data_IF_537646998296
#
_entry.id   IF_537646998296
#
_cell.length_a   1.000
_cell.length_b   1.000
_cell.length_c   1.000
_cell.angle_alpha   90.00
_cell.angle_beta   90.00
_cell.angle_gamma   90.00
#
_symmetry.space_group_name_H-M   'P 1'
#
loop_
_entity.id
_entity.type
_entity.pdbx_description
1 polymer ?
#
# COMPACT_ATOMS: atom_id res chain seq x y z
N UNK A 1 4.07 -24.26 6.97
CA UNK A 1 2.97 -23.50 5.81
C UNK A 1 3.54 -22.15 6.96
N UNK A 2 4.44 -20.83 6.24
CA UNK A 2 4.04 -19.62 6.78
C UNK A 2 3.28 -18.82 5.73
N UNK A 3 2.66 -17.59 6.84
CA UNK A 3 1.12 -16.93 5.55
C UNK A 3 2.02 -16.34 4.57
N UNK A 4 3.46 -15.37 4.93
CA UNK A 4 3.69 -15.14 3.20
C UNK A 4 5.42 -15.99 3.40
N UNK A 5 6.14 -16.69 2.64
CA UNK A 5 6.86 -17.41 2.58
C UNK A 5 8.25 -16.47 2.04
N UNK A 6 8.96 -15.34 2.56
CA UNK A 6 9.33 -14.34 2.26
C UNK A 6 11.65 -15.45 2.40
N UNK A 7 10.97 -16.53 2.80
CA UNK A 7 12.46 -17.37 2.92
C UNK A 7 12.82 -17.94 1.44
N UNK A 8 11.54 -18.16 0.89
CA UNK A 8 11.65 -18.76 -0.28
C UNK A 8 11.81 -17.99 -1.37
N UNK A 9 11.44 -17.00 -1.80
CA UNK A 9 11.55 -15.51 -2.16
C UNK A 9 13.11 -15.53 -2.20
N UNK A 10 13.78 -15.14 -0.99
CA UNK A 10 15.31 -14.84 -1.28
C UNK A 10 16.11 -16.08 -1.11
N UNK A 11 15.98 -17.56 -1.42
CA UNK A 11 16.86 -18.68 -1.75
C UNK A 11 16.20 -18.64 -3.55
N UNK A 12 15.46 -18.02 -4.25
CA UNK A 12 14.91 -18.05 -5.48
C UNK A 12 16.02 -17.24 -6.33
N UNK A 13 16.06 -15.93 -5.77
CA UNK A 13 16.88 -14.77 -5.91
C UNK A 13 18.31 -14.82 -5.09
N UNK A 14 18.94 -15.63 -4.19
CA UNK A 14 19.69 -15.26 -3.62
C UNK A 14 21.16 -15.06 -3.83
N UNK A 15 21.57 -15.69 -5.33
CA UNK A 15 22.70 -15.13 -5.71
C UNK A 15 23.13 -13.31 -6.33
N UNK A 16 21.66 -12.99 -7.12
CA UNK A 16 21.66 -11.90 -7.37
C UNK A 16 22.08 -11.05 -6.23
N UNK A 17 20.71 -11.09 -5.43
CA UNK A 17 20.76 -10.40 -3.77
C UNK A 17 22.17 -10.24 -3.22
N UNK A 18 22.73 -11.42 -2.95
CA UNK A 18 24.06 -11.65 -2.52
C UNK A 18 25.05 -10.56 -2.86
N UNK A 19 25.11 -11.07 -4.21
CA UNK A 19 26.34 -9.47 -4.69
C UNK A 19 25.96 -8.16 -5.02
N UNK A 20 24.32 -7.93 -5.18
CA UNK A 20 24.31 -6.67 -4.61
C UNK A 20 24.30 -6.01 -3.63
N UNK A 21 24.30 -7.03 -2.25
CA UNK A 21 24.47 -6.50 -0.67
C UNK A 21 25.87 -6.12 -0.92
N UNK A 22 26.63 -7.30 -1.34
CA UNK A 22 28.31 -6.79 -1.32
C UNK A 22 28.82 -6.32 -2.44
N UNK A 23 28.32 -5.88 -3.33
CA UNK A 23 28.75 -4.54 -3.69
C UNK A 23 28.55 -3.31 -3.36
N UNK A 24 27.47 -3.06 -2.08
CA UNK A 24 27.16 -1.94 -1.61
C UNK A 24 28.49 -1.74 -0.51
N UNK A 25 28.21 -2.82 0.34
CA UNK A 25 29.69 -2.82 1.36
C UNK A 25 30.92 -2.65 1.42
N UNK A 26 31.09 -3.63 -0.30
CA UNK A 26 32.70 -3.05 -0.29
C UNK A 26 32.61 -1.69 -1.12
N UNK A 27 31.60 -1.05 -1.50
CA UNK A 27 31.90 0.48 -1.99
C UNK A 27 31.50 1.41 -0.82
N UNK A 28 31.20 0.61 0.57
CA UNK A 28 30.77 1.81 1.85
C UNK A 28 29.29 2.62 1.53
N UNK A 29 28.88 2.61 0.16
CA UNK A 29 28.42 3.96 -0.16
C UNK A 29 26.53 3.19 0.52
N UNK A 30 26.76 2.98 1.79
CA UNK A 30 25.05 3.06 2.25
C UNK A 30 24.32 3.76 1.90
N UNK A 31 24.69 5.40 1.39
CA UNK A 31 22.89 6.35 1.66
C UNK A 31 23.10 7.60 0.54
N UNK A 32 22.38 7.35 -0.81
CA UNK A 32 22.28 7.30 -1.61
C UNK A 32 23.25 6.98 -2.95
N UNK A 33 23.13 7.97 -3.70
CA UNK A 33 24.69 7.49 -4.76
C UNK A 33 23.60 6.76 -6.02
N UNK A 34 24.31 5.64 -6.75
CA UNK A 34 24.26 5.36 -8.14
C UNK A 34 23.03 4.10 -8.16
N UNK A 35 23.09 3.60 -6.82
CA UNK A 35 22.45 2.07 -6.49
C UNK A 35 20.78 2.95 -6.38
N UNK A 36 20.68 3.82 -5.12
CA UNK A 36 19.50 4.10 -5.51
C UNK A 36 19.10 5.12 -6.69
N UNK A 37 19.70 5.84 -7.23
CA UNK A 37 19.37 6.49 -8.70
C UNK A 37 18.24 5.54 -9.73
N UNK A 38 19.34 4.05 -9.59
CA UNK A 38 19.31 3.63 -10.87
C UNK A 38 17.80 2.45 -10.46
N UNK A 39 17.76 2.11 -8.86
CA UNK A 39 16.42 2.16 -8.51
C UNK A 39 14.91 2.78 -8.31
N UNK A 40 15.55 4.20 -8.29
CA UNK A 40 14.46 5.61 -8.51
C UNK A 40 14.09 5.28 -10.15
N UNK A 41 15.27 5.30 -10.95
CA UNK A 41 15.02 5.27 -12.93
C UNK A 41 13.85 4.17 -12.90
N UNK A 42 14.64 3.19 -12.96
CA UNK A 42 13.86 1.58 -13.09
C UNK A 42 12.18 1.67 -12.55
N UNK A 43 11.96 2.18 -11.07
CA UNK A 43 10.72 2.50 -10.88
C UNK A 43 9.72 3.01 -11.71
N UNK A 44 10.53 4.07 -11.97
CA UNK A 44 10.01 5.20 -12.93
C UNK A 44 9.26 4.71 -14.31
N UNK A 45 10.29 4.71 -14.89
CA UNK A 45 9.86 3.41 -16.25
C UNK A 45 9.44 1.99 -15.51
N UNK A 46 9.28 1.67 -14.70
CA UNK A 46 7.96 0.50 -14.46
C UNK A 46 6.55 1.11 -14.65
N UNK A 47 6.27 2.19 -14.19
CA UNK A 47 5.42 2.78 -14.12
C UNK A 47 4.80 3.81 -15.05
N UNK A 48 5.69 4.33 -15.73
CA UNK A 48 5.63 5.34 -16.63
C UNK A 48 5.39 7.08 -16.10
N UNK A 49 6.22 7.05 -15.12
CA UNK A 49 5.88 8.20 -14.28
C UNK A 49 7.24 8.90 -14.04
N UNK A 50 6.99 10.66 -14.38
CA UNK A 50 8.25 11.13 -14.66
C UNK A 50 9.13 10.99 -13.40
N UNK A 51 8.89 10.86 -12.15
CA UNK A 51 9.34 11.03 -11.00
C UNK A 51 9.47 10.06 -10.05
N UNK A 52 10.07 9.13 -10.02
CA UNK A 52 10.21 7.78 -8.67
C UNK A 52 11.06 8.61 -7.55
N UNK A 53 10.79 8.58 -6.22
CA UNK A 53 11.57 9.27 -4.86
C UNK A 53 11.38 8.00 -4.02
N UNK A 54 12.54 7.10 -3.59
CA UNK A 54 12.66 6.48 -3.15
C UNK A 54 12.85 6.64 -1.31
N UNK A 55 12.40 6.04 -0.42
CA UNK A 55 12.24 6.80 1.16
C UNK A 55 11.94 5.72 2.07
N UNK A 56 11.69 6.13 3.38
CA UNK A 56 12.29 5.18 4.79
C UNK A 56 11.05 4.13 4.58
N UNK A 57 9.93 4.49 4.34
CA UNK A 57 8.76 3.86 4.69
C UNK A 57 7.16 4.11 3.53
N UNK A 58 6.20 3.70 3.45
CA UNK A 58 5.06 4.00 3.07
C UNK A 58 4.60 5.15 3.67
N UNK A 59 4.52 5.48 5.52
CA UNK A 59 4.15 6.40 6.21
C UNK A 59 5.07 7.43 5.95
N UNK A 60 6.20 7.18 5.45
CA UNK A 60 7.03 8.65 5.30
C UNK A 60 6.80 9.33 3.94
N UNK A 61 6.58 8.25 2.90
CA UNK A 61 5.66 8.56 1.68
C UNK A 61 4.35 9.55 2.04
N UNK A 62 3.74 8.95 2.27
CA UNK A 62 2.52 9.43 2.85
C UNK A 62 2.45 11.08 3.35
N UNK A 63 3.60 11.38 4.82
CA UNK A 63 3.39 12.12 5.12
C UNK A 63 4.48 13.46 4.56
N UNK A 64 5.11 13.02 3.87
CA UNK A 64 5.87 13.64 2.64
C UNK A 64 5.58 14.36 1.74
N UNK A 65 4.39 13.14 0.70
CA UNK A 65 3.18 13.85 0.24
C UNK A 65 2.28 15.06 0.95
N UNK A 66 1.63 14.85 1.95
CA UNK A 66 1.32 15.79 2.87
C UNK A 66 1.62 17.40 3.03
N UNK A 67 2.74 16.88 3.18
CA UNK A 67 4.13 18.27 3.67
C UNK A 67 4.39 19.25 2.24
N UNK A 68 4.56 17.98 1.32
CA UNK A 68 5.20 18.90 -0.05
C UNK A 68 3.88 19.56 -0.54
N UNK A 69 2.24 18.90 -0.65
CA UNK A 69 1.56 20.11 -0.49
C UNK A 69 0.87 21.42 0.51
N UNK A 70 1.69 21.78 1.09
CA UNK A 70 1.46 22.30 2.45
C UNK A 70 0.09 22.27 2.97
N UNK A 71 -0.42 20.90 3.25
CA UNK A 71 -1.55 20.36 4.03
C UNK A 71 -0.90 20.26 5.76
N UNK A 72 -1.80 21.00 6.32
CA UNK A 72 -1.99 21.09 7.65
C UNK A 72 -2.94 21.72 8.30
N UNK A 73 -2.88 22.21 9.76
CA UNK A 73 -3.55 22.88 10.55
C UNK A 73 -4.99 23.50 9.46
N UNK A 74 -6.17 23.36 10.28
CA UNK A 74 -7.32 23.51 9.48
C UNK A 74 -7.74 23.16 8.51
N UNK A 75 -6.94 22.37 7.83
CA UNK A 75 -7.14 21.53 6.68
C UNK A 75 -7.86 20.15 6.99
N UNK A 76 -8.80 19.83 5.83
CA UNK A 76 -9.51 18.38 6.15
C UNK A 76 -8.49 17.74 4.82
N UNK A 77 -8.20 16.23 5.61
CA UNK A 77 -8.52 14.95 4.42
C UNK A 77 -9.13 14.09 4.54
N UNK A 78 -9.75 13.72 3.33
CA UNK A 78 -11.09 12.38 2.88
C UNK A 78 -9.43 11.17 2.81
N UNK A 79 -10.02 10.26 3.89
CA UNK A 79 -9.81 9.20 4.24
C UNK A 79 -10.69 7.81 4.43
N UNK A 80 -10.45 6.60 3.58
CA UNK A 80 -11.16 5.77 4.01
C UNK A 80 -11.01 4.87 5.48
N UNK A 81 -11.86 4.64 6.23
CA UNK A 81 -12.03 4.00 7.42
C UNK A 81 -11.43 2.53 7.89
N UNK A 82 -11.82 2.10 6.89
CA UNK A 82 -11.22 1.09 6.51
C UNK A 82 -9.92 0.41 5.43
N UNK A 83 -8.64 0.68 6.52
CA UNK A 83 -7.14 0.80 5.50
C UNK A 83 -6.33 0.38 7.11
N UNK A 84 -5.03 0.51 6.85
CA UNK A 84 -4.12 0.59 7.88
C UNK A 84 -3.88 1.84 8.39
N UNK A 85 -3.70 1.96 9.67
CA UNK A 85 -3.12 3.42 10.52
C UNK A 85 -2.12 4.50 9.78
N UNK A 86 -1.99 4.07 8.94
CA UNK A 86 -0.86 5.32 8.22
C UNK A 86 -1.68 6.06 7.43
N UNK A 87 -2.61 5.78 6.42
CA UNK A 87 -3.15 6.57 5.83
C UNK A 87 -4.29 7.58 6.78
N UNK A 88 -4.11 7.50 8.09
CA UNK A 88 -5.08 8.54 8.40
C UNK A 88 -4.01 9.05 9.82
N UNK A 89 -3.09 8.48 10.08
CA UNK A 89 -1.82 9.12 11.35
C UNK A 89 -1.36 10.07 10.51
N UNK A 90 -0.72 9.96 9.56
CA UNK A 90 -0.03 10.92 9.26
C UNK A 90 -1.00 11.93 8.54
N UNK A 91 -2.10 12.47 8.36
CA UNK A 91 -3.18 13.35 8.04
C UNK A 91 -2.77 14.33 9.82
N UNK A 92 -3.22 13.45 10.54
CA UNK A 92 -2.93 13.55 12.15
C UNK A 92 -1.73 14.49 12.63
N UNK A 93 -0.61 13.79 11.77
CA UNK A 93 0.60 14.27 12.03
C UNK A 93 1.09 15.70 11.74
N UNK A 94 0.38 15.99 10.41
CA UNK A 94 0.81 17.39 9.73
C UNK A 94 -0.37 18.09 10.78
N UNK A 95 -1.05 17.99 11.49
CA UNK A 95 -2.26 18.48 12.71
C UNK A 95 -3.03 19.21 11.03
N UNK A 96 -3.88 18.44 10.64
CA UNK A 96 -4.67 18.85 9.97
C UNK A 96 -5.82 16.97 10.40
N UNK A 97 -7.00 17.60 9.61
CA UNK A 97 -8.06 17.24 10.24
C UNK A 97 -8.35 15.56 9.18
N UNK A 98 -8.33 14.31 9.75
CA UNK A 98 -8.77 12.74 9.14
C UNK A 98 -10.51 12.86 9.09
N UNK A 99 -11.23 13.10 7.81
CA UNK A 99 -12.28 13.14 7.56
C UNK A 99 -13.07 11.35 7.06
N UNK A 100 -12.69 11.20 7.97
CA UNK A 100 -13.33 9.30 7.36
C UNK A 100 -14.59 9.31 6.58
N UNK A 101 -14.29 8.24 5.43
CA UNK A 101 -15.90 7.87 4.95
C UNK A 101 -15.83 6.45 4.98
N UNK A 102 -17.06 5.76 4.27
CA UNK A 102 -17.08 4.04 4.15
C UNK A 102 -16.52 4.06 3.11
N UNK A 103 -16.48 2.47 2.92
CA UNK A 103 -15.53 1.93 1.94
C UNK A 103 -16.74 1.02 1.10
N UNK A 104 -16.50 1.07 -0.44
CA UNK A 104 -17.29 0.15 -0.97
C UNK A 104 -17.47 -1.72 -0.77
N UNK A 105 -17.88 -2.23 -0.17
CA UNK A 105 -17.23 -3.68 0.29
C UNK A 105 -17.32 -4.56 -0.76
N UNK A 106 -17.50 -4.31 -1.94
CA UNK A 106 -17.31 -5.52 -2.81
C UNK A 106 -15.46 -5.46 -3.37
N UNK A 107 -15.19 -4.38 -3.20
CA UNK A 107 -13.58 -3.94 -3.30
C UNK A 107 -12.69 -3.22 -2.22
N UNK A 108 -13.11 -3.07 -1.31
CA UNK A 108 -12.93 -2.43 0.36
C UNK A 108 -12.18 -0.95 -0.48
N UNK A 109 -12.18 -0.37 -1.27
CA UNK A 109 -11.74 0.93 -1.47
C UNK A 109 -13.15 2.10 -1.19
N UNK A 110 -12.61 2.95 -1.66
CA UNK A 110 -13.33 3.87 -1.54
C UNK A 110 -14.87 4.62 -1.95
N UNK A 111 -15.67 4.22 -1.08
CA UNK A 111 -17.44 4.84 -1.61
C UNK A 111 -16.62 6.71 -1.90
N UNK A 112 -17.45 6.74 -3.56
CA UNK A 112 -17.03 7.56 -4.25
C UNK A 112 -18.59 8.71 -3.81
N UNK A 113 -19.13 8.21 -3.60
CA UNK A 113 -20.80 9.21 -2.90
C UNK A 113 -20.61 9.67 -1.63
N UNK A 114 -19.71 8.86 -0.91
CA UNK A 114 -19.54 8.51 0.60
C UNK A 114 -18.75 10.19 0.48
N UNK A 115 -17.56 10.33 -0.65
CA UNK A 115 -16.17 11.15 -0.81
C UNK A 115 -17.22 12.57 -1.62
N UNK A 116 -18.23 12.74 -2.06
CA UNK A 116 -18.52 13.40 -2.21
C UNK A 116 -19.35 14.78 -1.09
N UNK A 117 -20.10 13.58 -0.72
CA UNK A 117 -20.89 13.97 0.68
C UNK A 117 -19.95 14.74 1.79
N UNK A 118 -18.71 14.19 1.76
CA UNK A 118 -17.98 14.61 3.20
C UNK A 118 -17.39 15.98 2.16
N UNK A 119 -16.82 16.74 0.80
CA UNK A 119 -16.78 17.43 1.10
C UNK A 119 -17.23 18.56 1.11
N UNK A 120 -16.03 19.45 2.08
CA UNK A 120 -16.36 21.01 2.61
C UNK A 120 -15.32 21.66 1.90
N UNK A 121 -15.08 23.35 2.46
CA UNK A 121 -14.05 24.12 1.81
C UNK A 121 -12.82 24.01 2.57
N UNK A 122 -12.72 23.20 3.62
CA UNK A 122 -11.64 22.74 4.10
C UNK A 122 -11.04 21.47 3.31
N UNK A 123 -11.80 21.33 2.54
CA UNK A 123 -10.73 19.57 2.27
C UNK A 123 -9.79 20.46 0.60
N UNK A 124 -8.64 19.78 1.65
CA UNK A 124 -7.67 19.76 0.23
C UNK A 124 -6.50 18.28 -0.05
N UNK A 125 -7.54 17.17 0.23
CA UNK A 125 -6.95 15.86 -0.56
C UNK A 125 -7.97 14.97 0.05
N UNK A 126 -8.10 14.23 -1.36
CA UNK A 126 -8.23 12.97 -0.82
C UNK A 126 -7.30 11.89 -0.75
N UNK A 127 -7.51 11.06 0.00
CA UNK A 127 -6.37 9.52 0.05
C UNK A 127 -6.79 8.45 -0.64
N UNK A 128 -6.99 8.48 -1.45
CA UNK A 128 -7.25 6.83 -2.43
C UNK A 128 -6.69 5.72 -1.87
N UNK A 129 -6.73 4.56 -1.01
CA UNK A 129 -6.17 3.35 -0.42
C UNK A 129 -6.56 2.57 -2.17
N UNK A 130 -6.11 1.94 -2.33
CA UNK A 130 -6.04 0.53 -3.73
C UNK A 130 -5.73 -0.62 -2.81
N UNK A 131 -6.70 -0.90 -2.03
CA UNK A 131 -6.82 -1.89 -0.84
C UNK A 131 -6.52 -3.63 -1.38
N UNK A 132 -5.59 -4.53 -0.76
CA UNK A 132 -5.69 -5.72 -0.76
C UNK A 132 -4.85 -6.05 -2.77
N UNK A 133 -4.46 -5.01 -3.13
CA UNK A 133 -3.91 -5.31 -4.24
C UNK A 133 -4.88 -4.75 -5.59
N UNK A 134 -6.20 -4.28 -5.06
CA UNK A 134 -7.09 -3.84 -6.12
C UNK A 134 -7.08 -2.49 -6.29
N UNK A 135 -6.69 -1.94 -7.45
CA UNK A 135 -6.30 -0.26 -8.01
C UNK A 135 -8.22 -0.23 -7.57
N UNK A 136 -8.11 1.69 -6.85
CA UNK A 136 -9.45 2.53 -7.20
C UNK A 136 -9.11 2.71 -8.08
N UNK A 137 -10.37 3.53 -8.81
CA UNK A 137 -11.02 3.61 -10.08
C UNK A 137 -10.58 5.38 -9.57
N UNK A 138 -9.38 5.36 -10.49
CA UNK A 138 -8.72 7.01 -9.48
C UNK A 138 -9.25 7.80 -10.80
N UNK A 139 -8.95 7.59 -11.78
CA UNK A 139 -10.06 8.72 -12.84
C UNK A 139 -11.42 8.96 -12.54
N UNK A 140 -11.78 8.33 -12.11
CA UNK A 140 -13.39 8.29 -11.64
C UNK A 140 -13.45 9.31 -10.60
N UNK A 141 -12.35 8.99 -9.26
CA UNK A 141 -12.61 10.21 -8.33
C UNK A 141 -12.05 11.70 -8.92
N UNK A 142 -10.76 11.49 -9.76
CA UNK A 142 -9.99 12.69 -10.19
C UNK A 142 -11.63 13.59 -10.95
N UNK A 143 -12.26 12.94 -11.32
CA UNK A 143 -13.68 13.38 -12.13
C UNK A 143 -14.66 14.51 -11.08
N UNK A 144 -14.29 13.30 -10.42
CA UNK A 144 -15.53 14.06 -9.05
C UNK A 144 -14.51 15.39 -8.08
N UNK A 145 -13.45 15.23 -7.93
CA UNK A 145 -12.55 16.47 -7.62
C UNK A 145 -12.12 17.42 -8.50
N UNK A 146 -12.16 17.14 -9.56
CA UNK A 146 -12.20 18.32 -10.93
C UNK A 146 -13.07 19.68 -10.34
N UNK A 147 -12.00 20.83 -10.53
CA UNK A 147 -12.75 21.70 -10.14
C UNK A 147 -12.80 22.30 -8.63
N UNK A 148 -12.64 21.74 -7.88
CA UNK A 148 -12.48 21.80 -6.27
C UNK A 148 -11.81 22.24 -5.79
N UNK A 149 -10.07 22.11 -6.60
CA UNK A 149 -8.82 22.26 -5.82
C UNK A 149 -8.46 21.34 -4.93
N UNK A 150 -9.02 20.43 -4.83
CA UNK A 150 -8.59 19.16 -4.06
C UNK A 150 -7.90 18.33 -4.82
N UNK A 151 -6.29 17.65 -3.92
CA UNK A 151 -5.46 17.05 -4.48
C UNK A 151 -5.64 15.30 -4.14
N UNK A 152 -6.03 14.90 -5.26
CA UNK A 152 -5.83 13.13 -5.20
C UNK A 152 -4.20 12.41 -4.74
N UNK A 153 -4.32 11.87 -3.71
CA UNK A 153 -3.41 11.23 -3.57
C UNK A 153 -3.75 9.64 -3.41
N UNK A 154 -2.45 8.62 -4.36
CA UNK A 154 -2.99 7.13 -3.95
C UNK A 154 -1.79 6.48 -2.99
N UNK A 155 -2.48 5.98 -2.32
CA UNK A 155 -2.10 4.99 -1.23
C UNK A 155 -2.29 3.66 -1.87
N UNK A 156 -0.91 3.24 -2.89
CA UNK A 156 -1.06 2.21 -3.23
C UNK A 156 0.26 1.06 -2.24
N UNK A 157 0.45 1.22 -1.73
CA UNK A 157 1.20 0.27 -0.09
C UNK A 157 1.02 -1.10 -0.40
N UNK A 158 -0.31 -1.23 -1.11
CA UNK A 158 -0.94 -2.96 -1.45
C UNK A 158 -0.83 -2.85 -3.17
N UNK A 159 -0.92 -2.20 -3.60
CA UNK A 159 -1.56 -2.26 -5.06
C UNK A 159 0.17 -2.08 -6.62
N UNK A 160 1.34 -1.55 -5.54
CA UNK A 160 2.17 -2.04 -6.13
C UNK A 160 2.13 -2.83 -7.75
N UNK A 161 2.34 -2.78 -8.79
CA UNK A 161 2.20 -3.78 -9.71
C UNK A 161 0.90 -3.71 -10.36
N UNK A 162 -0.17 -3.46 -9.69
CA UNK A 162 -1.35 -3.49 -10.21
C UNK A 162 -2.16 -2.39 -11.38
N UNK A 163 -3.10 -2.97 -11.88
CA UNK A 163 -3.64 -1.85 -13.24
C UNK A 163 -5.12 -1.91 -13.07
N UNK A 164 -5.80 -0.71 -13.45
CA UNK A 164 -7.05 -0.68 -13.82
C UNK A 164 -7.27 -0.06 -15.27
N UNK A 165 -7.90 -1.23 -16.05
CA UNK A 165 -8.44 -0.28 -17.82
C UNK A 165 -6.86 0.19 -18.11
N UNK A 166 -6.06 -0.33 -17.71
CA UNK A 166 -4.39 -0.66 -18.59
C UNK A 166 -3.89 0.40 -17.64
N UNK A 167 -4.14 1.32 -16.74
CA UNK A 167 -3.13 2.46 -16.46
C UNK A 167 -2.61 1.46 -14.95
N UNK A 168 -1.55 1.76 -14.75
CA UNK A 168 -0.56 1.21 -13.29
C UNK A 168 -1.06 2.24 -12.17
N UNK A 169 -1.34 1.50 -10.86
CA UNK A 169 -1.46 2.06 -9.87
C UNK A 169 0.11 2.97 -9.75
N UNK A 170 -0.42 4.01 -8.50
CA UNK A 170 1.26 4.66 -8.74
C UNK A 170 1.37 5.29 -9.74
N UNK A 171 0.84 5.79 -10.80
CA UNK A 171 1.00 6.53 -12.02
C UNK A 171 0.31 7.29 -12.41
N UNK A 172 -1.30 7.28 -11.68
CA UNK A 172 -2.45 8.54 -12.10
C UNK A 172 -2.52 9.59 -11.30
N UNK A 173 -2.46 9.47 -10.26
CA UNK A 173 -3.12 10.80 -8.81
C UNK A 173 -1.51 11.31 -8.74
N UNK A 174 -2.35 12.97 -9.08
CA UNK A 174 -1.32 13.60 -8.88
C UNK A 174 0.18 13.22 -8.01
N UNK A 175 -0.15 12.58 -6.74
CA UNK A 175 0.93 12.34 -5.62
C UNK A 175 0.33 10.65 -5.21
N UNK A 176 1.20 9.94 -6.43
CA UNK A 176 1.27 8.16 -5.37
C UNK A 176 2.37 7.68 -4.40
N UNK A 177 1.79 6.62 -3.38
CA UNK A 177 2.82 6.60 -2.11
C UNK A 177 3.07 4.89 -2.60
N UNK A 178 3.70 3.92 -2.26
CA UNK A 178 3.84 3.40 -1.99
C UNK A 178 4.57 2.85 -0.65
N UNK A 179 4.46 1.31 -0.42
CA UNK A 179 5.03 0.73 0.64
C UNK A 179 5.98 -0.30 0.24
N UNK A 180 7.57 -0.46 0.57
CA UNK A 180 8.08 -2.00 0.61
C UNK A 180 8.11 -2.48 1.32
N UNK A 181 7.98 -2.52 2.84
CA UNK A 181 7.64 -3.44 3.66
C UNK A 181 7.36 -4.72 3.49
N UNK A 182 8.59 -5.48 4.29
CA UNK A 182 8.74 -7.02 3.54
C UNK A 182 7.62 -7.90 3.00
N UNK A 183 6.61 -7.90 3.49
CA UNK A 183 5.28 -8.23 3.32
C UNK A 183 4.48 -8.29 1.55
N UNK A 184 5.35 -6.99 1.35
CA UNK A 184 4.62 -6.40 0.01
C UNK A 184 4.76 -6.68 -1.45
N UNK A 185 3.81 -6.38 -2.38
CA UNK A 185 4.15 -7.32 -3.42
C UNK A 185 5.81 -7.13 -3.90
N UNK A 186 6.17 -5.43 -3.70
CA UNK A 186 7.62 -5.34 -3.96
C UNK A 186 8.31 -5.50 -2.59
N UNK A 187 8.87 -5.78 -1.72
CA UNK A 187 9.27 -5.84 -0.30
C UNK A 187 10.60 -5.77 -0.37
N UNK A 188 11.12 -4.90 0.73
CA UNK A 188 12.71 -4.61 1.13
C UNK A 188 13.12 -6.12 1.92
N UNK A 189 14.42 -6.03 2.73
CA UNK A 189 14.58 -6.66 3.44
C UNK A 189 14.89 -5.84 4.59
N UNK A 190 13.95 -4.94 5.30
CA UNK A 190 13.77 -3.62 6.28
C UNK A 190 12.72 -3.03 5.69
N UNK A 191 12.70 -1.40 6.27
CA UNK A 191 11.57 -0.68 5.90
C UNK A 191 12.39 0.03 4.37
N UNK A 192 11.03 0.47 3.60
CA UNK A 192 11.22 1.27 2.59
C UNK A 192 9.62 1.97 1.98
N UNK A 193 10.03 2.94 1.15
CA UNK A 193 8.77 2.83 0.37
C UNK A 193 9.36 3.96 -0.54
N UNK A 194 8.41 4.30 -1.41
CA UNK A 194 8.47 5.30 -2.29
C UNK A 194 7.01 6.34 -2.86
N UNK A 195 7.59 7.42 -3.36
CA UNK A 195 6.72 8.69 -3.87
C UNK A 195 6.88 8.63 -5.16
N UNK A 196 5.84 8.36 -6.05
CA UNK A 196 5.52 8.97 -7.40
C UNK A 196 5.09 10.12 -7.35
N UNK A 197 5.00 10.95 -8.84
CA UNK A 197 4.68 12.54 -9.68
C UNK A 197 5.32 12.94 -10.87
N UNK A 198 4.67 13.69 -11.30
CA UNK A 198 5.04 13.97 -12.76
C UNK A 198 5.48 15.37 -12.70
N UNK A 199 4.89 16.40 -11.27
CA UNK A 199 5.52 17.66 -11.20
C UNK A 199 6.90 17.72 -10.44
N UNK A 200 7.64 18.72 -11.59
CA UNK A 200 8.86 18.74 -11.45
C UNK A 200 9.32 19.60 -9.30
N UNK A 201 8.40 20.67 -9.66
CA UNK A 201 8.14 21.02 -8.33
C UNK A 201 7.90 20.31 -6.43
N UNK A 202 7.06 19.52 -6.88
CA UNK A 202 6.17 18.37 -6.18
C UNK A 202 7.89 17.72 -6.09
N UNK A 203 8.23 17.03 -6.71
CA UNK A 203 9.70 16.01 -6.65
C UNK A 203 10.70 16.93 -6.05
N UNK A 204 11.07 18.19 -6.24
CA UNK A 204 12.20 19.08 -5.78
C UNK A 204 11.79 18.66 -4.18
N UNK A 205 10.72 19.32 -3.87
CA UNK A 205 9.99 19.65 -2.79
C UNK A 205 9.99 18.39 -1.78
N UNK A 206 9.67 17.34 -1.93
CA UNK A 206 9.90 16.07 -1.33
C UNK A 206 11.07 15.80 -1.35
N UNK A 207 12.39 15.73 -2.32
CA UNK A 207 13.33 15.47 -2.19
C UNK A 207 13.97 16.34 -1.07
N UNK A 208 13.61 17.77 -0.77
CA UNK A 208 14.49 18.62 0.24
C UNK A 208 14.12 18.03 1.75
N UNK A 209 12.38 17.62 1.91
CA UNK A 209 11.46 17.70 3.04
C UNK A 209 12.33 16.23 3.38
N UNK A 210 12.32 14.85 2.36
CA UNK A 210 12.82 14.01 3.01
C UNK A 210 14.12 13.83 3.45
N UNK A 211 15.39 15.00 3.32
CA UNK A 211 16.62 15.15 3.81
C UNK A 211 16.53 16.55 4.86
N UNK A 212 15.87 16.57 5.84
CA UNK A 212 15.52 17.25 6.63
C UNK A 212 15.58 18.89 6.29
N UNK A 213 15.14 19.10 5.44
CA UNK A 213 14.78 20.40 4.32
C UNK A 213 15.68 21.22 4.41
N UNK A 214 16.58 19.89 3.38
CA UNK A 214 18.11 20.70 3.57
C UNK A 214 17.97 21.07 2.29
N UNK A 215 18.46 22.38 1.75
CA UNK A 215 18.36 23.10 0.14
C UNK A 215 19.73 23.09 0.06
N UNK A 216 20.89 23.32 1.09
CA UNK A 216 22.07 23.28 0.54
C UNK A 216 22.95 22.67 2.10
N UNK A 217 24.31 21.74 2.15
CA UNK A 217 24.68 21.44 3.23
C UNK A 217 24.15 22.36 3.98
N UNK A 218 24.16 22.03 5.21
CA UNK A 218 23.61 22.70 6.61
C UNK A 218 22.79 23.84 6.52
N UNK A 219 21.91 24.09 5.11
CA UNK A 219 21.12 25.47 4.98
C UNK A 219 20.05 24.45 5.09
N UNK A 220 18.81 24.03 5.88
CA UNK A 220 17.68 24.07 6.25
C UNK A 220 16.43 25.10 6.02
N UNK A 221 16.07 25.02 4.74
CA UNK A 221 15.09 26.27 4.55
C UNK A 221 13.47 25.61 4.93
N UNK A 222 13.33 24.05 5.12
CA UNK A 222 12.17 23.54 5.89
C UNK A 222 12.24 22.35 6.59
N UNK A 223 11.40 22.47 8.04
CA UNK A 223 11.41 21.42 8.68
C UNK A 223 11.24 20.51 7.95
N UNK A 224 12.18 19.34 7.94
CA UNK A 224 11.82 18.22 7.13
C UNK A 224 12.43 16.94 8.24
N UNK A 225 11.96 15.69 7.71
CA UNK A 225 12.79 14.30 8.16
C UNK A 225 13.98 14.17 7.48
N UNK A 226 14.92 12.40 8.61
CA UNK A 226 15.29 11.83 7.79
C UNK A 226 14.56 10.74 7.14
N UNK A 227 13.88 11.17 6.39
CA UNK A 227 12.84 9.92 5.12
C UNK A 227 13.92 9.50 4.25
N UNK A 228 14.82 9.07 4.22
CA UNK A 228 15.59 8.64 3.14
C UNK A 228 15.72 7.17 2.87
N UNK A 229 15.52 6.36 1.76
CA UNK A 229 16.34 4.83 1.47
C UNK A 229 17.09 4.54 1.48
N UNK A 230 17.37 3.71 2.13
CA UNK A 230 19.10 3.34 2.14
C UNK A 230 19.81 2.43 1.04
N UNK A 231 20.49 2.61 0.86
CA UNK A 231 21.29 2.16 -0.48
C UNK A 231 21.12 0.51 -0.34
N UNK A 232 21.15 -0.31 0.66
CA UNK A 232 21.21 -1.61 0.84
C UNK A 232 19.72 -1.98 0.30
N UNK A 233 18.92 -1.14 0.82
CA UNK A 233 17.17 -1.71 0.16
C UNK A 233 17.05 -1.66 -0.71
N UNK A 234 17.60 -0.08 -1.67
CA UNK A 234 17.67 -0.10 -3.07
C UNK A 234 17.78 -0.85 -4.07
N UNK A 235 18.87 -1.59 -3.38
CA UNK A 235 20.02 -2.54 -4.09
C UNK A 235 19.43 -4.22 -4.14
N UNK A 236 18.68 -4.29 -3.10
CA UNK A 236 17.73 -5.48 -2.88
C UNK A 236 16.45 -5.58 -3.90
N UNK A 237 15.61 -4.51 -3.66
CA UNK A 237 14.54 -3.54 -4.41
C UNK A 237 14.66 -3.45 -5.77
N UNK A 238 16.05 -3.79 -6.38
CA UNK A 238 16.49 -3.48 -7.81
C UNK A 238 16.08 -4.84 -8.41
N UNK A 239 16.83 -5.87 -7.72
CA UNK A 239 16.86 -7.42 -7.86
C UNK A 239 15.49 -7.87 -8.00
N UNK A 240 14.91 -7.46 -7.02
CA UNK A 240 13.51 -7.76 -6.84
C UNK A 240 12.21 -7.25 -7.90
N UNK A 241 12.34 -6.22 -8.47
CA UNK A 241 11.90 -5.91 -9.35
C UNK A 241 11.76 -6.03 -11.01
N UNK A 242 12.68 -6.75 -10.90
CA UNK A 242 13.36 -7.57 -12.38
C UNK A 242 12.32 -9.08 -12.49
N UNK A 243 12.15 -9.29 -11.12
CA UNK A 243 11.17 -10.80 -10.92
C UNK A 243 9.72 -10.08 -10.87
N UNK A 244 8.96 -9.33 -10.28
CA UNK A 244 7.84 -8.53 -9.83
C UNK A 244 7.14 -9.23 -10.67
N UNK A 245 6.80 -9.01 -12.20
CA UNK A 245 5.75 -9.32 -13.14
C UNK A 245 5.47 -10.83 -13.27
N UNK A 246 6.91 -11.39 -13.10
CA UNK A 246 6.33 -13.14 -12.60
C UNK A 246 5.79 -13.49 -11.48
N UNK A 247 6.14 -12.91 -10.38
CA UNK A 247 5.18 -13.21 -8.89
C UNK A 247 3.63 -12.40 -9.16
N UNK A 248 3.68 -11.85 -9.61
CA UNK A 248 2.32 -11.34 -10.07
C UNK A 248 2.02 -11.89 -10.49
N UNK A 249 2.12 -12.93 -11.41
CA UNK A 249 1.23 -13.55 -12.45
C UNK A 249 1.33 -15.05 -12.04
N UNK A 250 2.18 -15.41 -10.81
CA UNK A 250 1.87 -16.67 -9.56
C UNK A 250 0.41 -16.13 -9.25
N UNK A 251 0.74 -14.80 -8.12
CA UNK A 251 -0.42 -14.56 -7.60
C UNK A 251 -1.91 -14.53 -7.98
N UNK A 252 -2.36 -14.52 -9.44
CA UNK A 252 -3.37 -14.60 -10.21
C UNK A 252 -3.60 -16.28 -10.12
N UNK A 253 -2.44 -16.85 -10.49
CA UNK A 253 -2.82 -18.18 -11.11
C UNK A 253 -3.24 -18.84 -9.42
N UNK A 254 -2.66 -18.95 -8.19
CA UNK A 254 -3.30 -19.13 -7.04
C UNK A 254 -4.40 -18.39 -6.39
N UNK A 255 -5.16 -16.70 -6.42
CA UNK A 255 -6.03 -16.72 -6.88
C UNK A 255 -6.94 -17.50 -7.68
N UNK A 256 -7.14 -18.01 -8.54
CA UNK A 256 -7.97 -18.79 -9.51
C UNK A 256 -8.28 -19.76 -9.03
N UNK A 257 -7.40 -20.51 -8.33
CA UNK A 257 -7.45 -21.80 -7.14
C UNK A 257 -8.60 -21.65 -6.42
N UNK A 258 -7.72 -20.16 -5.48
CA UNK A 258 -8.70 -20.25 -4.29
C UNK A 258 -10.30 -19.71 -4.78
N UNK A 259 -10.39 -19.27 -5.88
CA UNK A 259 -11.77 -18.13 -6.18
C UNK A 259 -12.75 -20.17 -6.98
N UNK A 260 -11.95 -20.43 -7.50
CA UNK A 260 -12.88 -21.98 -7.78
C UNK A 260 -13.22 -22.84 -6.67
N UNK A 261 -12.20 -23.20 -5.71
CA UNK A 261 -12.36 -24.12 -4.40
C UNK A 261 -13.10 -23.70 -3.27
N UNK A 262 -12.77 -22.36 -2.75
CA UNK A 262 -13.36 -21.69 -1.30
C UNK A 262 -14.96 -21.79 -1.61
N UNK A 263 -15.39 -22.63 -0.51
CA UNK A 263 -17.18 -22.24 -0.34
C UNK A 263 -17.51 -21.62 1.28
N UNK A 264 -18.35 -21.49 1.36
CA UNK A 264 -18.63 -20.76 2.91
C UNK A 264 -17.96 -19.59 3.31
N UNK A 265 -17.73 -18.85 2.07
CA UNK A 265 -16.48 -16.96 2.47
C UNK A 265 -17.77 -16.79 1.23
N UNK A 266 -17.16 -15.11 1.43
CA UNK A 266 -17.29 -14.21 0.23
C UNK A 266 -15.99 -14.22 -0.41
N UNK A 267 -15.68 -14.61 -1.34
CA UNK A 267 -14.17 -14.31 -1.99
C UNK A 267 -14.10 -12.73 -2.31
N UNK A 268 -12.52 -12.12 -2.78
CA UNK A 268 -12.22 -11.31 -3.31
C UNK A 268 -13.09 -10.93 -4.45
N UNK A 269 -13.68 -9.58 -4.66
CA UNK A 269 -14.46 -9.30 -6.04
C UNK A 269 -13.47 -8.80 -6.81
N UNK A 270 -12.94 -8.99 -7.98
CA UNK A 270 -11.56 -7.98 -8.85
C UNK A 270 -12.71 -7.53 -10.05
N UNK A 271 -13.10 -6.29 -10.26
CA UNK A 271 -13.22 -5.75 -11.53
C UNK A 271 -12.46 -6.50 -12.59
N UNK A 272 -13.36 -6.64 -13.82
CA UNK A 272 -13.13 -6.97 -15.01
C UNK A 272 -12.02 -6.36 -15.73
N UNK A 273 -12.05 -5.00 -15.65
CA UNK A 273 -11.09 -4.07 -16.32
C UNK A 273 -9.73 -4.32 -15.37
N UNK A 274 -9.97 -4.73 -13.65
CA UNK A 274 -8.73 -4.47 -13.05
C UNK A 274 -7.76 -5.86 -13.31
N UNK A 275 -6.31 -5.63 -12.92
CA UNK A 275 -5.24 -6.28 -13.21
C UNK A 275 -4.99 -6.13 -11.06
N UNK A 276 -4.71 -7.00 -10.35
CA UNK A 276 -4.84 -6.88 -8.86
C UNK A 276 -3.72 -7.69 -8.42
N UNK A 277 -2.56 -7.01 -7.94
CA UNK A 277 -1.67 -7.23 -7.34
C UNK A 277 -1.54 -8.22 -5.91
N UNK A 278 -3.02 -8.23 -5.45
CA UNK A 278 -3.53 -9.66 -4.36
C UNK A 278 -1.87 -9.81 -3.26
N UNK A 279 -1.89 -8.11 -3.10
CA UNK A 279 -0.98 -8.02 -1.79
C UNK A 279 -1.63 -9.33 -0.97
N UNK A 280 -2.85 -9.20 -0.42
CA UNK A 280 -3.40 -10.31 0.42
C UNK A 280 -4.50 -10.49 -0.27
N UNK A 281 -4.68 -12.27 0.19
CA UNK A 281 -6.11 -12.97 -0.36
C UNK A 281 -7.07 -12.28 1.02
N UNK A 282 -7.82 -11.64 1.07
CA UNK A 282 -8.81 -11.69 2.28
C UNK A 282 -10.59 -12.09 1.60
N UNK A 283 -10.93 -12.76 2.61
CA UNK A 283 -12.33 -13.04 2.61
C UNK A 283 -13.22 -12.51 3.66
N UNK A 284 -14.42 -12.58 3.50
CA UNK A 284 -15.75 -12.22 4.56
C UNK A 284 -15.92 -13.45 4.66
N UNK A 285 -16.06 -13.63 6.26
CA UNK A 285 -16.80 -15.15 6.59
C UNK A 285 -17.55 -14.73 7.88
N UNK A 286 -19.31 -15.24 7.83
CA UNK A 286 -19.81 -15.03 8.47
C UNK A 286 -19.39 -15.45 10.20
N UNK A 287 -19.15 -16.34 10.40
CA UNK A 287 -18.91 -16.73 11.57
C UNK A 287 -17.18 -17.19 11.70
N UNK A 288 -15.90 -15.65 11.99
CA UNK A 288 -14.83 -15.81 12.14
C UNK A 288 -14.26 -16.47 12.99
N UNK A 289 -14.81 -16.40 14.46
CA UNK A 289 -14.47 -17.21 15.48
C UNK A 289 -14.35 -18.98 15.14
N UNK A 290 -15.25 -19.13 14.80
CA UNK A 290 -15.26 -20.49 14.59
C UNK A 290 -14.19 -21.07 13.37
N UNK A 291 -14.32 -19.84 11.78
CA UNK A 291 -13.19 -20.18 11.24
C UNK A 291 -11.70 -20.34 11.75
N UNK A 292 -11.42 -19.35 12.66
CA UNK A 292 -10.17 -19.43 12.99
C UNK A 292 -9.94 -20.76 13.98
N UNK A 293 -10.76 -20.96 14.35
CA UNK A 293 -10.14 -22.57 15.56
C UNK A 293 -10.24 -23.56 14.65
N UNK A 294 -10.67 -23.26 13.51
CA UNK A 294 -9.91 -24.42 12.24
C UNK A 294 -8.82 -24.28 12.17
N UNK A 295 -8.51 -22.95 11.70
CA UNK A 295 -6.95 -22.68 11.58
C UNK A 295 -5.91 -23.18 12.54
N UNK A 296 -6.46 -22.56 13.43
CA UNK A 296 -5.25 -22.82 14.45
C UNK A 296 -5.27 -24.07 15.07
N UNK A 297 -6.53 -25.47 14.84
CA UNK A 297 -6.67 -26.82 15.11
C UNK A 297 -5.38 -27.58 13.77
N UNK A 298 -5.37 -26.52 12.54
CA UNK A 298 -4.66 -27.31 11.58
C UNK A 298 -3.27 -26.49 11.38
N UNK A 299 -2.66 -25.82 12.08
CA UNK A 299 -1.43 -24.98 12.43
C UNK A 299 -1.25 -24.18 11.20
N UNK A 300 -2.25 -23.88 10.64
CA UNK A 300 -2.64 -22.95 9.32
C UNK A 300 -2.22 -21.31 9.69
N UNK A 301 -1.48 -20.57 9.36
CA UNK A 301 -1.01 -19.33 9.54
C UNK A 301 -2.14 -18.33 9.28
N UNK A 302 -2.65 -17.70 9.75
CA UNK A 302 -4.00 -16.40 9.27
C UNK A 302 -3.61 -15.32 9.35
N UNK A 303 -4.48 -14.19 8.95
CA UNK A 303 -4.35 -12.46 9.74
C UNK A 303 -5.40 -11.90 9.40
N UNK A 304 -5.85 -10.55 10.10
CA UNK A 304 -6.97 -9.92 10.34
C UNK A 304 -6.51 -8.75 9.68
N UNK A 305 -6.98 -8.16 8.43
CA UNK A 305 -6.42 -6.86 7.98
C UNK A 305 -8.16 -6.41 7.68
N UNK A 306 -8.28 -5.30 8.53
CA UNK A 306 -8.20 -5.22 9.74
C UNK A 306 -9.38 -5.45 11.05
N UNK A 307 -8.74 -5.84 12.30
CA UNK A 307 -9.95 -6.04 12.90
C UNK A 307 -10.56 -4.77 13.76
N UNK A 308 -10.17 -3.66 13.13
CA UNK A 308 -10.90 -1.99 14.09
C UNK A 308 -10.95 -1.35 12.83
N UNK A 309 -12.25 -0.70 12.15
CA UNK A 309 -11.81 0.43 11.46
C UNK A 309 -11.08 1.29 12.44
N UNK A 310 -10.50 2.75 11.65
CA UNK A 310 -9.73 3.52 11.78
C UNK A 310 -10.49 4.56 13.06
N UNK A 311 -11.97 4.78 12.55
CA UNK A 311 -12.56 5.74 13.15
C UNK A 311 -12.91 4.84 14.33
N UNK A 312 -13.05 3.92 15.24
CA UNK A 312 -13.25 3.16 16.18
C UNK A 312 -11.87 2.73 16.88
N UNK A 313 -10.57 3.80 16.67
CA UNK A 313 -9.47 3.24 17.23
C UNK A 313 -9.69 4.37 18.48
N UNK A 314 -8.68 3.84 19.47
CA UNK A 314 -8.42 4.73 20.49
C UNK A 314 -7.70 6.04 20.30
N UNK A 315 -7.43 6.52 19.54
CA UNK A 315 -6.56 7.46 18.82
C UNK A 315 -7.43 8.18 18.07
N UNK A 316 -8.47 7.67 17.46
CA UNK A 316 -9.06 8.91 17.37
C UNK A 316 -10.84 8.72 17.77
N UNK A 317 -10.72 8.40 18.70
CA UNK A 317 -12.17 8.26 19.71
C UNK A 317 -13.11 9.29 19.78
N UNK A 318 -12.48 10.62 19.41
CA UNK A 318 -13.22 11.79 18.90
C UNK A 318 -13.94 11.51 17.49
N UNK A 319 -14.32 10.34 16.85
CA UNK A 319 -14.77 10.24 15.56
C UNK A 319 -15.31 8.98 15.96
N UNK A 320 -15.38 8.11 16.77
CA UNK A 320 -16.13 7.17 17.49
C UNK A 320 -17.91 6.65 16.99
N UNK A 321 -18.32 8.00 17.37
CA UNK A 321 -19.97 7.94 17.10
C UNK A 321 -20.20 7.66 15.44
N UNK A 322 -19.56 7.85 14.29
CA UNK A 322 -19.47 7.38 13.23
C UNK A 322 -20.16 6.50 12.71
N UNK A 323 -21.26 6.18 12.09
CA UNK A 323 -21.78 5.22 11.33
C UNK A 323 -21.29 4.56 10.10
N UNK A 324 -19.92 4.05 9.80
CA UNK A 324 -19.37 3.50 8.95
C UNK A 324 -19.45 1.85 8.46
N UNK A 325 -20.75 1.83 8.25
CA UNK A 325 -21.67 0.29 8.53
C UNK A 325 -20.56 -0.92 7.31
N UNK A 326 -20.20 -0.76 6.41
CA UNK A 326 -19.59 -1.24 5.47
C UNK A 326 -17.97 -1.61 6.06
N UNK A 327 -17.07 -0.85 6.29
CA UNK A 327 -15.88 -0.30 7.47
C UNK A 327 -15.94 -1.49 8.55
N UNK A 328 -17.26 -0.65 9.23
CA UNK A 328 -17.30 -1.97 10.47
C UNK A 328 -17.46 -3.61 10.11
N UNK A 329 -18.50 -3.75 9.01
CA UNK A 329 -18.41 -5.34 8.57
C UNK A 329 -17.51 -5.91 8.21
N UNK A 330 -16.75 -5.02 7.67
CA UNK A 330 -15.47 -5.65 6.93
C UNK A 330 -14.53 -5.76 8.27
N UNK A 331 -14.30 -4.94 9.08
CA UNK A 331 -13.26 -5.38 9.97
C UNK A 331 -13.73 -6.41 10.86
N UNK A 332 -15.53 -6.92 11.22
CA UNK A 332 -15.81 -8.31 11.85
C UNK A 332 -15.81 -9.20 10.85
N UNK A 333 -15.87 -9.39 10.41
CA UNK A 333 -15.59 -10.58 8.83
C UNK A 333 -14.53 -10.73 8.62
N UNK A 334 -13.39 -9.71 8.07
CA UNK A 334 -12.89 -10.22 7.14
C UNK A 334 -11.47 -11.34 8.01
N UNK A 335 -10.79 -12.03 7.32
CA UNK A 335 -9.94 -12.93 7.45
C UNK A 335 -8.74 -13.16 5.91
N UNK A 336 -8.25 -13.05 5.85
CA UNK A 336 -6.81 -12.85 5.27
C UNK A 336 -6.00 -14.46 4.80
N UNK A 337 -5.93 -15.08 3.98
CA UNK A 337 -5.14 -16.63 3.99
C UNK A 337 -4.13 -16.40 3.49
N UNK A 338 -2.88 -17.49 4.03
CA UNK A 338 -1.83 -17.92 3.35
C UNK A 338 -1.92 -17.28 1.80
N UNK A 339 -0.85 -16.10 1.60
CA UNK A 339 -1.01 -16.08 -0.02
C UNK A 339 0.60 -15.53 -0.26
N UNK A 340 1.25 -16.18 -1.14
CA UNK A 340 2.52 -15.31 -1.32
C UNK A 340 2.83 -16.29 -2.88
N UNK A 341 3.51 -16.10 -3.87
CA UNK A 341 3.90 -16.40 -5.06
C UNK A 341 4.93 -17.71 -5.16
N UNK A 342 5.25 -18.01 -3.30
CA UNK A 342 5.71 -19.30 -3.21
C UNK A 342 4.96 -20.52 -2.42
N UNK A 343 4.17 -20.08 -2.49
CA UNK A 343 2.72 -20.70 -1.25
C UNK A 343 2.87 -22.31 -2.61
N UNK A 344 3.15 -23.48 -1.69
CA UNK A 344 2.73 -24.66 -2.69
C UNK A 344 1.64 -25.22 -2.77
N UNK A 345 1.09 -26.03 -3.65
CA UNK A 345 0.05 -26.78 -3.94
C UNK A 345 -0.81 -27.49 -2.78
N UNK A 346 0.13 -27.98 -2.49
CA UNK A 346 0.20 -28.92 -0.55
C UNK A 346 -0.43 -28.01 0.23
N UNK A 347 0.21 -26.99 0.22
CA UNK A 347 -0.37 -25.69 1.80
C UNK A 347 -1.40 -25.07 1.26
N UNK A 348 -1.75 -25.05 -0.01
CA UNK A 348 -2.72 -23.60 -0.85
C UNK A 348 -3.98 -24.80 -0.47
N UNK A 349 -3.96 -26.20 -0.82
CA UNK A 349 -5.26 -27.10 -0.72
C UNK A 349 -5.37 -27.49 0.96
N UNK A 350 -4.30 -27.90 2.09
CA UNK A 350 -4.83 -27.61 3.25
C UNK A 350 -5.60 -26.29 3.45
N UNK A 351 -5.47 -24.96 3.70
CA UNK A 351 -6.05 -23.86 3.47
C UNK A 351 -7.59 -24.11 3.30
N UNK A 352 -7.89 -24.42 1.91
CA UNK A 352 -9.00 -24.66 1.04
C UNK A 352 -9.77 -26.02 2.19
N UNK A 353 -9.20 -26.68 2.25
CA UNK A 353 -9.64 -28.16 3.41
C UNK A 353 -10.74 -27.27 4.56
N UNK A 354 -10.57 -26.11 5.25
CA UNK A 354 -11.05 -25.41 6.09
C UNK A 354 -12.31 -25.22 5.98
N UNK A 355 -12.15 -24.80 4.18
CA UNK A 355 -13.96 -24.22 4.16
C UNK A 355 -14.79 -25.44 3.38
N UNK A 356 -14.15 -26.56 3.81
CA UNK A 356 -15.13 -27.57 2.45
C UNK A 356 -16.43 -28.03 3.42
N UNK A 357 -15.63 -27.72 4.88
CA UNK A 357 -17.18 -28.14 5.82
C UNK A 357 -17.82 -27.24 6.23
#
# INVERSE_FOLDING_TARGET
MNFINLQAQYLAYKDEINAKIESVLSSSSFIGGTKLNEFEQNLAHFLGVKHAIGCSSGTSALYLALRALDIGKDDEVIVPSFTFIATAEVVALVGAKPVFVDINLSNYNLDFKAVQKAITPKTKAVIAVSMFGQMSDLRALEEILKDKNITLIEDGAQSFGASFKGEKSCSIAKISCTSFFPSKPLGAYGDGGAIFCHDDEISKKIRILLNHGQTQRYKHEFIGINGRLDTLQAAILNVKLKYLEKELDKRQKLAQIYNANLKNCQIPQIDPNAFSAYAQYSVLVEDRASVLQKFEKANIPYAIHYPTPLHKQPCFSEFSNLELKNSEYASEHILSLPFSPFLSEEEQEQVICIFKD
#
